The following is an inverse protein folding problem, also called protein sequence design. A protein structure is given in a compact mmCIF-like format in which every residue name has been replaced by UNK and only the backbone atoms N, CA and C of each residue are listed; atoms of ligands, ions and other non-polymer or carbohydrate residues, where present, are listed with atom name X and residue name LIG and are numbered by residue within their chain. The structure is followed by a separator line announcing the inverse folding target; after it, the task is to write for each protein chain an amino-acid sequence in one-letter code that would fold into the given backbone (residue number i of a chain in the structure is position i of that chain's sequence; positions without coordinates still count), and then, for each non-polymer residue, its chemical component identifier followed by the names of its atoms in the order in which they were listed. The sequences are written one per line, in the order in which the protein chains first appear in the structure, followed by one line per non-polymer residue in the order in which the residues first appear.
data_IF_227342491284
#
_entry.id   IF_227342491284
#
_cell.length_a   1.000
_cell.length_b   1.000
_cell.length_c   1.000
_cell.angle_alpha   90.00
_cell.angle_beta   90.00
_cell.angle_gamma   90.00
#
_symmetry.space_group_name_H-M   'P 1'
#
loop_
_entity.id
_entity.type
_entity.pdbx_description
1 polymer ?
#
# COMPACT_ATOMS: atom_id res chain seq x y z
N UNK A 1 0.34 -13.14 14.51
CA UNK A 1 -0.92 -12.59 14.29
C UNK A 1 -1.85 -13.63 14.27
N UNK A 2 -2.94 -13.81 14.61
CA UNK A 2 -3.67 -14.94 14.61
C UNK A 2 -4.80 -15.23 13.05
N UNK A 3 -4.73 -16.43 12.83
CA UNK A 3 -5.06 -16.93 11.69
C UNK A 3 -6.75 -16.15 10.82
N UNK A 4 -7.48 -15.50 12.15
CA UNK A 4 -8.74 -14.46 11.65
C UNK A 4 -8.09 -13.11 11.33
N UNK A 5 -7.64 -12.89 11.65
CA UNK A 5 -6.96 -11.59 11.53
C UNK A 5 -6.09 -11.40 9.93
N UNK A 6 -5.20 -12.70 10.00
CA UNK A 6 -4.63 -13.09 8.45
C UNK A 6 -5.87 -12.47 7.24
N UNK A 7 -7.02 -13.07 8.00
CA UNK A 7 -8.05 -13.25 6.49
C UNK A 7 -8.53 -11.76 6.76
N UNK A 8 -8.63 -11.17 7.47
CA UNK A 8 -8.91 -9.98 7.43
C UNK A 8 -8.51 -8.98 6.68
N UNK A 9 -7.00 -9.07 6.96
CA UNK A 9 -6.05 -8.24 5.76
C UNK A 9 -6.06 -8.81 4.82
N UNK A 10 -6.20 -10.08 4.38
CA UNK A 10 -6.57 -10.93 3.30
C UNK A 10 -7.43 -10.41 2.34
N UNK A 11 -8.50 -9.98 2.90
CA UNK A 11 -9.81 -9.26 2.68
C UNK A 11 -9.84 -7.87 2.12
N UNK A 12 -9.01 -7.15 2.83
CA UNK A 12 -8.60 -5.93 2.33
C UNK A 12 -7.77 -5.66 1.33
N UNK A 13 -6.74 -6.47 1.21
CA UNK A 13 -5.75 -6.21 0.32
C UNK A 13 -6.63 -6.63 -1.59
N UNK A 14 -7.55 -7.42 -1.42
CA UNK A 14 -8.22 -7.83 -2.18
C UNK A 14 -9.14 -6.80 -2.58
N UNK A 15 -9.71 -6.64 -1.57
CA UNK A 15 -10.35 -4.80 -2.05
C UNK A 15 -10.06 -3.79 -2.45
N UNK A 16 -8.61 -3.94 -2.10
CA UNK A 16 -8.24 -2.39 -2.51
C UNK A 16 -7.45 -3.02 -3.87
N UNK A 17 -7.13 -4.30 -4.61
CA UNK A 17 -6.32 -4.54 -5.29
C UNK A 17 -7.86 -4.06 -6.73
N UNK A 18 -8.88 -4.25 -6.25
CA UNK A 18 -10.13 -3.99 -6.97
C UNK A 18 -10.98 -2.52 -7.48
N UNK A 19 -10.60 -2.25 -6.53
CA UNK A 19 -10.17 -0.48 -6.64
C UNK A 19 -9.40 0.08 -8.08
N UNK A 20 -10.24 0.67 -9.08
CA UNK A 20 -9.66 1.16 -10.46
C UNK A 20 -8.25 1.99 -9.95
N UNK A 21 -8.73 2.98 -8.87
CA UNK A 21 -7.43 3.75 -8.31
C UNK A 21 -6.38 3.18 -7.75
N UNK A 22 -6.35 1.60 -7.88
CA UNK A 22 -4.91 0.60 -7.30
C UNK A 22 -3.85 0.90 -8.06
N UNK A 23 -3.85 1.13 -9.40
CA UNK A 23 -3.52 0.48 -10.64
C UNK A 23 -1.74 1.08 -10.37
N UNK A 24 -1.42 1.64 -9.88
CA UNK A 24 -0.26 2.52 -9.52
C UNK A 24 0.59 1.99 -8.19
N UNK A 25 -0.04 1.21 -7.65
CA UNK A 25 0.08 0.41 -6.41
C UNK A 25 0.17 -0.69 -6.26
N UNK A 26 -0.56 -1.54 -7.20
CA UNK A 26 -0.29 -3.04 -7.12
C UNK A 26 1.24 -3.66 -7.01
N UNK A 27 2.45 -3.01 -7.73
CA UNK A 27 3.73 -3.67 -7.94
C UNK A 27 4.81 -2.77 -7.45
N UNK A 28 6.02 -2.80 -7.25
CA UNK A 28 7.05 -2.04 -6.77
C UNK A 28 7.61 -1.05 -7.81
N UNK A 29 7.30 0.48 -7.67
CA UNK A 29 8.04 1.59 -8.19
C UNK A 29 8.80 1.03 -8.63
N UNK A 30 9.64 0.96 -10.07
CA UNK A 30 10.62 0.62 -10.65
C UNK A 30 11.95 1.04 -10.78
N UNK A 31 13.09 1.01 -9.95
CA UNK A 31 14.33 1.86 -10.09
C UNK A 31 14.95 2.56 -10.99
N UNK A 32 13.90 2.64 -12.67
CA UNK A 32 14.35 3.53 -13.20
C UNK A 32 13.71 4.82 -13.43
N UNK A 33 12.53 5.17 -12.03
CA UNK A 33 11.80 6.21 -11.66
C UNK A 33 12.52 7.45 -10.55
N UNK A 34 13.27 8.15 -11.58
CA UNK A 34 14.33 8.96 -11.16
C UNK A 34 13.97 9.50 -9.66
N UNK A 35 14.77 9.27 -8.63
CA UNK A 35 15.05 9.87 -7.36
C UNK A 35 14.31 9.13 -6.07
N UNK A 36 13.19 8.45 -6.81
CA UNK A 36 12.34 7.74 -5.94
C UNK A 36 12.52 7.04 -4.75
N UNK A 37 14.30 5.57 -5.19
CA UNK A 37 15.02 5.24 -3.97
C UNK A 37 15.59 5.79 -3.09
N UNK A 38 16.05 7.01 -3.71
CA UNK A 38 16.53 7.91 -3.00
C UNK A 38 15.86 8.93 -1.90
N UNK A 39 14.49 9.39 -2.39
CA UNK A 39 13.61 10.08 -1.25
C UNK A 39 12.73 9.02 -0.38
N UNK A 40 12.45 8.15 -1.04
CA UNK A 40 11.79 7.05 -0.24
C UNK A 40 12.39 6.33 0.33
N UNK A 41 12.39 6.09 1.36
CA UNK A 41 13.14 5.14 2.25
C UNK A 41 12.74 3.84 2.54
N UNK A 42 11.23 3.70 2.75
CA UNK A 42 10.47 2.21 2.69
C UNK A 42 9.49 2.06 1.84
N UNK A 43 9.71 1.60 0.39
CA UNK A 43 8.80 1.62 -0.83
C UNK A 43 8.13 0.02 -0.27
N UNK A 44 6.61 0.63 -0.71
CA UNK A 44 5.85 -0.45 0.02
C UNK A 44 4.80 -0.52 -1.45
N UNK A 45 4.05 -1.41 -1.93
CA UNK A 45 3.11 -2.13 -2.72
C UNK A 45 2.08 -2.94 -2.23
N UNK A 46 0.86 -3.28 -3.17
CA UNK A 46 0.59 -4.20 -2.51
C UNK A 46 0.55 -5.42 -2.79
N UNK A 47 1.84 -5.62 -3.45
CA UNK A 47 2.32 -7.44 -3.86
C UNK A 47 3.53 -7.27 -3.06
N UNK A 48 4.00 -6.36 -2.76
CA UNK A 48 5.06 -6.60 -1.52
C UNK A 48 4.50 -6.72 -0.36
N UNK A 49 3.23 -6.18 0.06
CA UNK A 49 2.35 -6.13 1.54
C UNK A 49 1.53 -7.26 1.05
N UNK A 50 0.93 -8.32 0.31
CA UNK A 50 0.83 -9.60 0.41
C UNK A 50 2.13 -10.44 0.48
N UNK A 51 2.64 -10.52 -0.12
CA UNK A 51 4.37 -11.31 0.15
C UNK A 51 4.84 -11.31 1.68
N UNK A 52 4.72 -9.90 1.81
CA UNK A 52 4.87 -10.03 3.38
C UNK A 52 3.78 -10.60 4.95
N UNK A 53 2.83 -10.55 4.20
CA UNK A 53 1.44 -11.19 4.47
C UNK A 53 1.47 -12.71 5.21
N UNK A 54 1.78 -13.49 3.75
CA UNK A 54 1.90 -14.62 3.48
C UNK A 54 3.16 -15.55 4.12
N UNK A 55 4.14 -14.76 4.23
CA UNK A 55 5.16 -14.80 4.83
C UNK A 55 5.42 -14.54 6.38
N UNK A 56 4.14 -14.76 6.62
CA UNK A 56 4.35 -13.91 8.39
C UNK A 56 5.16 -13.20 8.78
N UNK A 57 5.33 -11.92 8.08
CA UNK A 57 6.27 -11.07 8.49
C UNK A 57 5.66 -10.26 9.43
N UNK A 58 4.51 -10.16 9.21
CA UNK A 58 3.79 -8.99 10.51
C UNK A 58 3.21 -9.88 11.42
N UNK A 59 3.84 -9.83 12.74
CA UNK A 59 3.39 -10.27 14.26
C UNK A 59 2.07 -9.48 14.84
N UNK A 60 1.65 -8.65 14.23
CA UNK A 60 0.69 -7.50 14.86
C UNK A 60 -0.30 -7.08 13.59
N UNK A 61 -1.57 -6.73 13.62
CA UNK A 61 -2.35 -6.36 12.73
C UNK A 61 -1.87 -4.88 12.47
N UNK A 62 -1.36 -3.86 13.67
CA UNK A 62 -0.33 -2.36 13.31
C UNK A 62 0.88 -2.75 12.64
N UNK A 63 1.11 -3.35 12.62
CA UNK A 63 2.61 -4.09 12.29
C UNK A 63 1.97 -3.75 9.92
N UNK A 64 1.00 -4.49 9.74
CA UNK A 64 0.33 -4.62 8.56
C UNK A 64 0.10 -3.61 8.33
N UNK A 65 -1.04 -2.62 8.94
CA UNK A 65 -1.89 -1.61 8.73
C UNK A 65 -1.04 -0.56 8.68
N UNK A 66 0.19 -0.46 8.99
CA UNK A 66 1.53 0.42 9.08
C UNK A 66 2.49 0.60 7.63
N UNK A 67 1.86 -0.83 7.17
CA UNK A 67 2.62 -0.82 5.86
C UNK A 67 1.70 -0.66 4.54
N UNK A 68 0.81 -0.87 4.93
CA UNK A 68 -0.87 -0.48 4.10
C UNK A 68 -0.33 0.52 3.97
N UNK A 69 -0.48 2.04 5.29
CA UNK A 69 -0.54 3.34 5.07
C UNK A 69 0.81 3.74 4.86
N UNK A 70 1.74 3.29 4.47
CA UNK A 70 2.91 3.50 3.49
C UNK A 70 2.98 3.63 2.14
N UNK A 71 1.91 2.49 1.56
CA UNK A 71 1.45 2.92 0.17
C UNK A 71 1.10 4.24 0.11
N UNK A 72 0.15 4.74 0.36
CA UNK A 72 -0.57 6.15 0.52
C UNK A 72 0.68 7.03 0.90
N UNK A 73 1.34 6.86 1.75
CA UNK A 73 2.61 8.16 2.80
C UNK A 73 3.28 8.57 1.57
N UNK A 74 3.94 7.18 1.00
CA UNK A 74 4.82 7.26 0.13
C UNK A 74 4.67 8.11 -1.57
N UNK A 75 3.34 8.10 -1.71
CA UNK A 75 2.71 8.82 -2.89
C UNK A 75 2.83 10.15 -2.69
N UNK A 76 2.00 10.22 -1.64
CA UNK A 76 2.32 11.53 -1.12
C UNK A 76 3.44 12.69 -0.54
N UNK A 77 4.42 12.07 -0.38
CA UNK A 77 5.79 12.60 -0.08
C UNK A 77 6.27 12.82 -1.70
N UNK A 78 6.14 11.77 -2.82
CA UNK A 78 7.34 11.85 -4.22
C UNK A 78 6.11 12.66 -4.86
N UNK A 79 4.90 12.28 -4.76
CA UNK A 79 4.00 13.08 -6.00
C UNK A 79 3.39 14.27 -5.46
N UNK A 80 3.54 15.08 -6.41
CA UNK A 80 2.79 16.85 -6.62
C UNK A 80 1.76 16.51 -5.56
N UNK A 81 0.45 17.39 -4.87
CA UNK A 81 -0.60 17.55 -4.81
C UNK A 81 -1.25 18.11 -5.75
N UNK A 82 -2.54 16.93 -6.03
CA UNK A 82 -3.53 17.64 -7.05
C UNK A 82 -3.00 16.47 -8.44
N UNK A 83 -1.79 15.62 -8.52
CA UNK A 83 -1.39 14.91 -9.49
C UNK A 83 -2.31 13.83 -9.42
N UNK A 84 -2.48 13.53 -10.87
CA UNK A 84 -2.85 11.87 -10.90
C UNK A 84 -2.91 10.60 -9.93
N UNK A 85 -2.12 10.70 -9.43
CA UNK A 85 -1.25 9.43 -8.95
C UNK A 85 -1.73 9.77 -7.02
N UNK A 86 -1.23 10.95 -7.03
CA UNK A 86 -1.97 11.73 -5.84
C UNK A 86 -3.37 11.87 -5.41
N UNK A 87 -4.22 12.08 -6.38
CA UNK A 87 -5.50 12.22 -6.07
C UNK A 87 -6.09 10.50 -6.15
N UNK A 88 -6.01 9.79 -7.11
CA UNK A 88 -5.96 8.15 -7.07
C UNK A 88 -5.67 7.79 -5.37
N UNK A 89 -4.59 8.04 -4.76
CA UNK A 89 -4.13 7.47 -3.36
C UNK A 89 -5.21 7.96 -2.48
N UNK A 90 -5.29 9.42 -2.81
CA UNK A 90 -6.60 9.65 -1.46
C UNK A 90 -7.67 8.93 -1.88
N UNK A 91 -8.20 8.56 -2.96
CA UNK A 91 -9.73 7.82 -3.01
C UNK A 91 -9.50 6.44 -2.74
N UNK A 92 -8.45 5.92 -3.14
CA UNK A 92 -8.33 4.86 -2.66
C UNK A 92 -7.93 4.50 -0.90
N UNK A 93 -7.23 5.60 -0.64
CA UNK A 93 -6.97 5.50 1.20
C UNK A 93 -8.08 5.76 1.73
N UNK A 94 -9.30 6.40 1.37
CA UNK A 94 -10.78 7.00 1.70
C UNK A 94 -11.49 5.67 1.50
N UNK A 95 -11.36 4.99 -0.15
CA UNK A 95 -12.01 3.23 0.19
C UNK A 95 -11.55 2.07 1.52
N UNK A 96 -10.32 2.66 1.55
CA UNK A 96 -9.74 1.80 2.62
C UNK A 96 -10.17 2.10 4.20
N UNK A 97 -10.58 3.45 4.47
CA UNK A 97 -10.77 3.73 5.80
C UNK A 97 -12.48 3.69 5.86
N UNK A 98 -13.21 3.62 5.08
CA UNK A 98 -14.74 2.77 4.82
C UNK A 98 -14.91 1.37 5.27
N UNK A 99 -13.62 0.09 5.37
CA UNK A 99 -13.32 -1.27 5.64
C UNK A 99 -13.70 -1.37 7.33
#
# INVERSE_FOLDING_TARGET
MPVVEVKVCESIIRKMLRNPNSYAFKDPVPTTVPMYHDIIKKPMDFTTLKTNLDEKKYATLDEFHSDLLLIFKNCYTFNMEGSDLFVAAQNLEVAFNEL
#
